data_IF_204448959639
#
_entry.id   IF_204448959639
#
_cell.length_a   1.000
_cell.length_b   1.000
_cell.length_c   1.000
_cell.angle_alpha   90.00
_cell.angle_beta   90.00
_cell.angle_gamma   90.00
#
_symmetry.space_group_name_H-M   'P 1'
#
loop_
_entity.id
_entity.type
_entity.pdbx_description
1 polymer ?
#
# COMPACT_ATOMS: atom_id res chain seq x y z
N UNK A 1 -26.02 9.23 15.60
CA UNK A 1 -25.56 8.36 13.77
C UNK A 1 -25.13 7.40 14.36
N UNK A 2 -26.01 6.36 13.01
CA UNK A 2 -25.53 4.64 13.69
C UNK A 2 -24.25 4.57 12.50
N UNK A 3 -23.30 4.31 12.95
CA UNK A 3 -22.06 3.83 11.93
C UNK A 3 -22.28 2.76 10.95
N UNK A 4 -22.32 2.61 9.70
CA UNK A 4 -23.02 1.86 8.96
C UNK A 4 -21.12 1.48 8.42
N UNK A 5 -21.27 0.14 9.37
CA UNK A 5 -19.59 0.02 8.78
C UNK A 5 -19.67 -1.04 8.04
N UNK A 6 -19.05 -0.89 6.61
CA UNK A 6 -19.10 -1.79 5.54
C UNK A 6 -18.11 -3.41 5.88
N UNK A 7 -17.96 -4.45 5.74
CA UNK A 7 -16.99 -5.04 5.40
C UNK A 7 -16.47 -5.12 3.72
N UNK A 8 -15.22 -5.05 4.08
CA UNK A 8 -14.21 -4.72 2.56
C UNK A 8 -13.97 -6.14 2.91
N UNK A 9 -13.61 -6.45 1.79
CA UNK A 9 -12.76 -7.49 1.09
C UNK A 9 -11.81 -7.45 0.66
N UNK A 10 -10.39 -7.68 0.70
CA UNK A 10 -9.29 -7.56 -0.15
C UNK A 10 -8.66 -8.95 -0.43
N UNK A 11 -8.24 -9.03 -1.20
CA UNK A 11 -7.92 -10.56 -2.48
C UNK A 11 -6.72 -10.18 -2.88
N UNK A 12 -5.56 -10.99 -2.93
CA UNK A 12 -4.61 -10.85 -3.57
C UNK A 12 -3.88 -11.99 -4.44
N UNK A 13 -3.10 -11.63 -5.32
CA UNK A 13 -2.75 -12.86 -6.24
C UNK A 13 -1.70 -12.12 -6.65
N UNK A 14 -0.66 -13.34 -6.71
CA UNK A 14 0.79 -12.88 -7.28
C UNK A 14 0.96 -13.83 -8.49
N UNK A 15 1.09 -13.34 -10.04
CA UNK A 15 0.74 -13.70 -11.13
C UNK A 15 2.14 -13.04 -12.09
N UNK A 16 1.96 -13.90 -13.08
CA UNK A 16 3.28 -13.16 -14.23
C UNK A 16 2.58 -12.27 -15.44
N UNK A 17 3.76 -11.33 -15.75
CA UNK A 17 3.29 -10.63 -16.74
C UNK A 17 2.35 -10.84 -17.95
N UNK A 18 2.93 -11.88 -18.35
CA UNK A 18 1.90 -12.56 -19.58
C UNK A 18 0.43 -12.64 -18.97
N UNK A 19 0.40 -13.36 -18.15
CA UNK A 19 -1.25 -13.34 -17.71
C UNK A 19 -1.88 -12.12 -17.16
N UNK A 20 -0.75 -11.12 -16.23
CA UNK A 20 -1.36 -10.09 -16.22
C UNK A 20 -2.25 -9.23 -17.27
N UNK A 21 -1.42 -9.36 -18.44
CA UNK A 21 -1.76 -8.40 -19.61
C UNK A 21 -2.59 -9.10 -19.95
N UNK A 22 -3.55 -10.09 -20.05
CA UNK A 22 -4.46 -11.11 -20.83
C UNK A 22 -5.90 -10.70 -20.05
N UNK A 23 -5.55 -10.33 -18.33
CA UNK A 23 -6.32 -9.99 -17.57
C UNK A 23 -7.08 -8.55 -18.02
N UNK A 24 -5.59 -7.40 -17.74
CA UNK A 24 -6.03 -5.99 -18.02
C UNK A 24 -6.69 -5.95 -19.35
N UNK A 25 -6.46 -6.36 -20.48
CA UNK A 25 -6.65 -6.66 -21.71
C UNK A 25 -8.45 -7.25 -21.65
N UNK A 26 -8.87 -7.84 -20.76
CA UNK A 26 -10.24 -8.18 -21.10
C UNK A 26 -11.33 -7.33 -19.94
N UNK A 27 -10.36 -6.32 -18.52
CA UNK A 27 -11.24 -5.61 -18.14
C UNK A 27 -10.96 -4.30 -18.68
N UNK A 28 -9.86 -3.81 -19.13
CA UNK A 28 -10.23 -2.68 -20.09
C UNK A 28 -11.55 -2.22 -21.46
N UNK A 29 -12.22 -3.52 -21.88
CA UNK A 29 -12.94 -3.41 -22.65
C UNK A 29 -14.42 -3.26 -21.82
N UNK A 30 -14.15 -3.77 -20.98
CA UNK A 30 -15.70 -3.82 -20.18
C UNK A 30 -15.87 -2.95 -18.86
N UNK A 31 -14.33 -2.22 -17.97
CA UNK A 31 -14.61 -1.47 -16.76
C UNK A 31 -13.73 -0.14 -17.19
N UNK A 32 -14.32 0.64 -16.34
CA UNK A 32 -14.19 2.46 -16.51
C UNK A 32 -12.62 2.13 -15.54
N UNK A 33 -11.96 3.06 -16.06
CA UNK A 33 -10.53 3.55 -15.59
C UNK A 33 -10.32 3.74 -14.24
N UNK A 34 -9.57 4.19 -13.78
CA UNK A 34 -9.14 4.68 -11.89
C UNK A 34 -9.43 6.09 -11.73
N UNK A 35 -9.86 7.10 -11.37
CA UNK A 35 -10.25 7.92 -11.16
C UNK A 35 -8.96 8.71 -11.19
N UNK A 36 -8.14 8.62 -10.46
CA UNK A 36 -6.69 9.26 -10.56
C UNK A 36 -5.62 9.79 -12.36
N UNK A 37 -5.88 8.08 -12.97
CA UNK A 37 -4.87 7.91 -13.99
C UNK A 37 -5.81 7.55 -15.47
N UNK A 38 -7.11 7.25 -15.16
CA UNK A 38 -7.80 6.53 -16.23
C UNK A 38 -7.30 4.94 -16.14
N UNK A 39 -6.79 4.90 -17.75
CA UNK A 39 -6.03 3.50 -17.61
C UNK A 39 -4.53 3.50 -17.64
N UNK A 40 -3.87 4.82 -17.59
CA UNK A 40 -2.54 4.84 -17.89
C UNK A 40 -2.11 4.63 -16.56
N UNK A 41 -0.66 3.63 -16.63
CA UNK A 41 0.00 3.46 -15.07
C UNK A 41 0.61 4.87 -14.77
N UNK A 42 0.92 4.95 -13.38
CA UNK A 42 1.63 5.98 -12.47
C UNK A 42 2.30 5.02 -11.37
N UNK A 43 2.99 5.79 -10.65
CA UNK A 43 4.00 5.27 -9.61
C UNK A 43 3.39 5.96 -8.52
N UNK A 44 3.77 4.66 -7.52
CA UNK A 44 3.19 4.66 -5.95
C UNK A 44 4.79 4.55 -5.62
N UNK A 45 4.99 5.97 -4.79
CA UNK A 45 6.45 5.52 -4.28
C UNK A 45 6.00 5.83 -2.26
N UNK A 46 6.33 4.51 -1.41
CA UNK A 46 5.83 4.61 -0.18
C UNK A 46 7.56 4.63 0.91
N UNK A 47 7.38 5.78 1.75
CA UNK A 47 8.39 5.57 2.68
C UNK A 47 7.33 5.13 3.88
N UNK A 48 7.75 3.70 4.44
CA UNK A 48 7.61 2.44 5.31
C UNK A 48 8.84 3.18 6.53
N UNK A 49 7.71 3.38 7.70
CA UNK A 49 8.51 3.43 9.14
C UNK A 49 8.45 1.77 9.83
N UNK A 50 9.27 1.65 10.64
CA UNK A 50 9.09 0.52 11.33
C UNK A 50 9.83 0.87 12.70
N UNK A 51 9.82 0.11 14.05
CA UNK A 51 10.37 0.18 15.44
C UNK A 51 11.79 0.41 15.01
N UNK A 52 12.74 0.72 16.06
CA UNK A 52 14.11 0.23 15.99
C UNK A 52 14.56 -0.93 15.56
N UNK A 53 13.57 -2.01 16.52
CA UNK A 53 14.01 -3.39 16.43
C UNK A 53 13.44 -4.35 15.09
N UNK A 54 12.44 -3.53 14.47
CA UNK A 54 11.80 -4.02 13.00
C UNK A 54 10.31 -4.42 13.94
N UNK A 55 10.08 -4.38 14.68
CA UNK A 55 8.37 -5.28 15.17
C UNK A 55 7.48 -5.14 14.15
N UNK A 56 7.23 -4.43 13.35
CA UNK A 56 6.27 -4.26 12.44
C UNK A 56 6.54 -5.53 11.30
N UNK A 57 8.07 -5.99 10.84
CA UNK A 57 8.52 -6.68 9.93
C UNK A 57 8.25 -8.56 10.97
N UNK A 58 8.73 -8.16 12.00
CA UNK A 58 8.94 -9.91 12.41
C UNK A 58 7.34 -10.01 12.90
N UNK A 59 6.42 -9.21 13.20
CA UNK A 59 5.31 -9.43 13.65
C UNK A 59 4.37 -9.80 11.89
N UNK A 60 4.62 -9.44 10.97
CA UNK A 60 3.83 -9.79 9.47
C UNK A 60 4.76 -11.04 9.11
N UNK A 61 6.31 -11.33 9.51
CA UNK A 61 6.59 -12.52 9.16
C UNK A 61 6.56 -13.98 10.06
N UNK A 62 5.91 -13.71 10.85
CA UNK A 62 5.63 -14.22 12.32
C UNK A 62 3.70 -14.50 12.40
N UNK A 63 3.31 -13.90 11.42
CA UNK A 63 1.96 -14.53 11.44
C UNK A 63 1.18 -13.90 11.98
N UNK A 64 1.31 -12.75 13.10
CA UNK A 64 0.87 -12.24 14.59
C UNK A 64 -0.05 -11.49 14.19
N UNK A 65 -1.45 -11.91 14.47
CA UNK A 65 -2.71 -11.54 14.34
C UNK A 65 -3.12 -9.89 14.82
N UNK A 66 -2.25 -9.22 15.83
CA UNK A 66 -2.64 -8.12 16.32
C UNK A 66 -0.96 -7.72 15.56
N UNK A 67 -1.10 -6.19 14.39
CA UNK A 67 -0.13 -5.74 13.46
C UNK A 67 -0.49 -4.77 13.40
N UNK A 68 0.63 -3.93 12.87
CA UNK A 68 0.22 -2.76 12.26
C UNK A 68 1.53 -2.42 11.26
N UNK A 69 1.05 -1.12 10.59
CA UNK A 69 2.24 -0.80 9.46
C UNK A 69 1.95 0.58 9.24
N UNK A 70 2.90 1.70 9.71
CA UNK A 70 2.97 3.13 9.15
C UNK A 70 3.48 3.23 7.49
N UNK A 71 3.09 4.16 6.78
CA UNK A 71 3.83 4.55 6.10
C UNK A 71 3.49 6.15 5.52
N UNK A 72 4.12 6.69 4.57
CA UNK A 72 4.46 8.09 3.78
C UNK A 72 4.18 7.67 2.65
N UNK A 73 2.93 8.04 1.80
CA UNK A 73 2.93 7.31 0.36
C UNK A 73 2.61 8.86 -0.50
N UNK A 74 2.98 9.05 -1.56
CA UNK A 74 3.25 9.90 -3.10
C UNK A 74 3.04 9.44 -4.15
N UNK A 75 2.57 10.02 -5.18
CA UNK A 75 2.20 9.96 -6.41
C UNK A 75 3.09 10.15 -7.27
N UNK A 76 4.29 9.47 -8.55
CA UNK A 76 4.88 10.14 -9.56
C UNK A 76 5.66 10.75 -9.07
N UNK A 77 6.51 10.40 -7.53
CA UNK A 77 7.38 11.34 -7.15
C UNK A 77 7.29 12.87 -6.90
N UNK A 78 5.91 13.54 -7.07
CA UNK A 78 5.76 14.60 -6.69
C UNK A 78 4.99 14.59 -5.23
N UNK A 79 4.70 15.86 -4.87
CA UNK A 79 4.66 16.08 -3.17
C UNK A 79 2.92 17.03 -3.30
N UNK A 80 2.42 16.83 -4.11
CA UNK A 80 1.20 17.16 -4.64
C UNK A 80 0.27 16.63 -3.61
N UNK A 81 -0.25 14.98 -3.76
CA UNK A 81 -0.99 14.33 -2.54
C UNK A 81 0.06 13.72 -1.58
N UNK A 82 0.39 13.98 -0.62
CA UNK A 82 1.25 13.24 0.32
C UNK A 82 0.18 12.80 1.16
N UNK A 83 -0.39 11.04 1.58
CA UNK A 83 -0.87 10.49 2.26
C UNK A 83 0.29 10.12 3.82
N UNK A 84 0.24 10.15 5.03
CA UNK A 84 0.46 9.75 6.44
C UNK A 84 -0.73 8.37 6.24
N UNK A 85 -0.81 6.99 6.70
CA UNK A 85 -0.92 5.51 6.23
C UNK A 85 -1.02 5.30 7.55
N UNK A 86 -1.94 4.82 8.81
CA UNK A 86 -1.67 3.76 9.25
C UNK A 86 -2.97 2.49 9.24
N UNK A 87 -2.00 1.32 8.44
CA UNK A 87 -2.81 0.22 8.63
C UNK A 87 -2.82 -0.67 9.63
N UNK A 88 -4.08 -1.29 10.44
CA UNK A 88 -3.62 -2.27 11.60
C UNK A 88 -4.63 -3.63 11.35
N UNK A 89 -4.59 -4.83 11.29
CA UNK A 89 -4.84 -6.20 11.43
C UNK A 89 -5.01 -6.20 12.66
N UNK A 90 -6.27 -6.82 13.14
CA UNK A 90 -6.89 -7.08 14.52
C UNK A 90 -7.34 -8.56 14.06
N UNK A 91 -7.02 -10.03 14.15
CA UNK A 91 -7.48 -10.87 13.61
C UNK A 91 -7.64 -10.99 12.22
N UNK A 92 -9.27 -11.01 11.96
CA UNK A 92 -9.35 -10.93 10.73
C UNK A 92 -9.79 -9.89 10.22
N UNK A 93 -10.07 -8.65 11.44
CA UNK A 93 -10.29 -7.17 10.71
C UNK A 93 -9.11 -6.11 10.51
N UNK A 94 -9.78 -4.88 9.85
CA UNK A 94 -8.31 -4.43 8.89
C UNK A 94 -9.12 -2.98 8.85
N UNK A 95 -8.14 -2.10 9.73
CA UNK A 95 -8.79 -0.52 10.24
C UNK A 95 -7.14 0.02 9.66
N UNK A 96 -8.00 0.91 8.58
CA UNK A 96 -6.92 1.88 7.94
C UNK A 96 -7.54 3.09 7.87
N UNK A 97 -6.36 4.36 8.61
CA UNK A 97 -6.40 5.70 8.74
C UNK A 97 -5.37 6.25 7.65
N UNK A 98 -5.95 7.26 7.20
CA UNK A 98 -5.17 7.76 5.95
C UNK A 98 -5.49 9.59 6.15
N UNK A 99 -4.51 10.21 6.24
CA UNK A 99 -4.48 11.90 6.00
C UNK A 99 -3.61 12.31 4.97
N UNK A 100 -4.55 13.57 4.63
CA UNK A 100 -3.15 14.13 3.70
C UNK A 100 -2.45 15.40 5.00
N UNK A 101 -1.24 15.23 4.53
CA UNK A 101 0.04 15.72 5.41
C UNK A 101 0.73 16.89 4.27
N UNK A 102 1.38 18.06 4.41
CA UNK A 102 2.40 18.71 4.06
C UNK A 102 3.41 18.23 3.84
N UNK A 103 4.37 18.39 2.68
CA UNK A 103 5.82 18.43 2.42
C UNK A 103 6.34 18.69 3.77
N UNK A 104 6.43 19.89 4.64
CA UNK A 104 7.47 19.87 5.70
C UNK A 104 6.89 19.15 6.42
N UNK A 105 5.58 18.59 7.08
CA UNK A 105 5.14 17.85 8.35
C UNK A 105 6.19 16.36 7.74
N UNK A 106 5.81 15.90 6.57
CA UNK A 106 6.45 14.70 6.08
C UNK A 106 7.78 14.64 5.75
N UNK A 107 8.66 15.74 5.63
CA UNK A 107 10.00 15.60 5.82
C UNK A 107 10.27 15.70 7.20
N UNK A 108 10.01 16.70 8.16
CA UNK A 108 9.33 16.29 9.62
C UNK A 108 9.40 14.59 10.08
N UNK A 109 8.69 13.99 9.99
CA UNK A 109 8.37 12.92 9.75
C UNK A 109 9.61 11.50 9.34
N UNK A 110 10.64 12.09 8.30
CA UNK A 110 11.63 11.80 8.43
C UNK A 110 13.09 11.81 8.90
N UNK A 111 13.07 13.02 9.39
CA UNK A 111 14.34 12.96 10.37
C UNK A 111 14.11 12.74 11.74
N UNK A 112 12.62 11.61 11.99
CA UNK A 112 12.39 11.28 13.22
C UNK A 112 11.29 12.74 14.34
N UNK A 113 10.96 13.69 13.66
CA UNK A 113 10.10 14.52 14.21
C UNK A 113 9.33 14.63 14.24
N UNK A 114 8.43 14.18 15.01
CA UNK A 114 6.87 13.93 15.15
C UNK A 114 5.81 14.58 15.63
N UNK A 115 6.13 15.63 16.29
CA UNK A 115 5.32 16.81 17.73
C UNK A 115 3.96 17.48 16.78
N UNK A 116 3.84 17.75 15.16
CA UNK A 116 3.12 18.25 14.33
C UNK A 116 1.70 17.45 14.37
N UNK A 117 1.88 15.98 14.77
CA UNK A 117 0.53 15.14 15.18
C UNK A 117 0.04 15.41 15.68
N UNK A 118 0.49 15.78 17.05
CA UNK A 118 -0.18 16.75 18.19
C UNK A 118 -0.90 17.54 18.08
N UNK A 119 -0.50 18.34 17.69
CA UNK A 119 -1.39 19.98 17.26
C UNK A 119 -2.09 19.74 16.11
N UNK A 120 -2.57 18.75 15.66
CA UNK A 120 -3.87 18.52 14.72
C UNK A 120 -5.07 18.33 15.54
N UNK A 121 -5.40 18.36 16.68
CA UNK A 121 -6.48 17.41 17.54
C UNK A 121 -6.88 16.98 17.33
N UNK A 122 -6.60 15.78 16.46
CA UNK A 122 -7.07 14.71 15.81
C UNK A 122 -6.63 12.93 16.46
N UNK A 123 -7.41 12.91 17.17
CA UNK A 123 -7.44 11.56 18.30
C UNK A 123 -6.16 10.52 17.39
N UNK A 124 -6.95 10.44 16.04
CA UNK A 124 -5.98 9.33 15.36
C UNK A 124 -4.70 9.79 15.35
N UNK A 125 -4.51 11.39 14.88
CA UNK A 125 -3.05 11.29 14.70
C UNK A 125 -2.17 11.23 15.45
N UNK A 126 -2.80 11.67 16.98
CA UNK A 126 -1.90 11.97 18.38
C UNK A 126 -1.68 10.39 18.44
N UNK A 127 -2.27 8.75 17.87
CA UNK A 127 -2.52 7.52 18.34
C UNK A 127 -1.08 7.68 17.27
N UNK A 128 -1.13 7.73 16.30
CA UNK A 128 0.01 7.60 15.31
C UNK A 128 1.39 7.81 15.97
N UNK A 129 1.49 9.04 16.87
CA UNK A 129 2.01 9.72 17.86
C UNK A 129 2.91 9.24 18.90
N UNK A 130 1.83 8.73 19.20
CA UNK A 130 2.16 7.47 20.49
C UNK A 130 2.96 5.90 20.14
N UNK A 131 2.28 5.99 18.92
CA UNK A 131 2.87 4.87 18.09
C UNK A 131 4.60 5.21 17.74
N UNK A 132 4.87 6.49 17.31
CA UNK A 132 6.49 6.30 16.66
C UNK A 132 7.18 6.90 18.04
N UNK A 133 6.85 7.07 18.72
CA UNK A 133 7.33 7.86 19.63
C UNK A 133 7.77 6.52 20.88
N UNK A 134 6.64 6.04 21.16
CA UNK A 134 6.90 4.60 22.13
C UNK A 134 7.87 3.52 21.61
N UNK A 135 7.69 3.55 20.55
CA UNK A 135 8.38 2.38 19.45
C UNK A 135 9.60 2.53 19.12
N UNK A 136 9.92 3.90 19.20
CA UNK A 136 10.81 4.73 18.44
C UNK A 136 11.19 3.98 16.93
N UNK A 137 9.87 4.76 16.27
CA UNK A 137 10.03 4.28 14.67
C UNK A 137 10.82 5.25 13.72
N UNK A 138 11.18 4.49 12.78
CA UNK A 138 12.06 5.37 11.74
C UNK A 138 11.76 4.82 10.47
N UNK A 139 11.94 6.20 9.99
CA UNK A 139 12.43 5.49 8.24
C UNK A 139 12.94 3.78 7.93
N UNK A 140 12.48 3.33 7.56
CA UNK A 140 13.20 1.62 7.07
C UNK A 140 13.61 1.16 5.48
N UNK A 141 12.14 1.71 4.55
CA UNK A 141 12.69 1.56 3.61
C UNK A 141 11.67 2.34 2.84
N UNK A 142 12.09 2.89 1.21
CA UNK A 142 11.30 3.20 0.08
C UNK A 142 11.35 1.82 -1.00
N UNK A 143 9.39 2.36 -1.28
CA UNK A 143 9.12 1.42 -2.19
C UNK A 143 8.69 1.90 -2.97
N UNK A 144 8.91 2.00 -4.46
CA UNK A 144 8.03 2.49 -5.75
C UNK A 144 7.41 1.04 -6.42
N UNK A 145 6.17 1.57 -7.35
CA UNK A 145 6.20 0.21 -8.02
C UNK A 145 4.78 1.31 -8.96
N UNK A 146 5.12 0.38 -10.15
CA UNK A 146 4.16 1.76 -11.65
C UNK A 146 2.69 0.54 -11.24
N UNK A 147 1.86 1.03 -11.35
CA UNK A 147 0.39 0.63 -11.13
C UNK A 147 -0.39 1.24 -11.90
N UNK A 148 -1.32 -0.01 -12.44
CA UNK A 148 -2.38 0.60 -13.26
C UNK A 148 -3.98 -0.18 -12.51
N UNK A 149 -4.68 0.35 -12.58
CA UNK A 149 -6.25 0.11 -11.95
C UNK A 149 -7.95 0.43 -12.74
N UNK A 150 -8.48 -0.10 -12.26
CA UNK A 150 -9.99 0.47 -12.55
C UNK A 150 -10.16 -0.16 -11.60
N UNK A 151 -11.39 1.43 -11.30
CA UNK A 151 -12.65 1.50 -10.35
C UNK A 151 -13.61 1.67 -11.30
N UNK A 152 -14.44 0.92 -10.33
CA UNK A 152 -16.35 0.14 -10.52
C UNK A 152 -17.10 1.26 -9.39
N UNK A 153 -17.88 2.11 -9.38
CA UNK A 153 -18.65 2.60 -8.04
C UNK A 153 -19.33 1.36 -7.50
N UNK A 154 -19.66 0.83 -8.45
CA UNK A 154 -20.67 -0.62 -7.95
C UNK A 154 -20.32 -1.26 -6.59
N UNK A 155 -20.33 -1.24 -5.86
CA UNK A 155 -19.71 -2.42 -4.32
C UNK A 155 -18.42 -1.63 -4.05
N UNK A 156 -17.68 -0.43 -4.58
CA UNK A 156 -16.69 -0.06 -4.36
C UNK A 156 -15.52 -0.98 -4.48
N UNK A 157 -15.70 -1.19 -6.06
CA UNK A 157 -14.69 -2.33 -6.32
C UNK A 157 -13.77 -1.58 -6.73
N UNK A 158 -12.12 -1.96 -6.47
CA UNK A 158 -10.98 -1.66 -6.97
C UNK A 158 -10.06 -2.66 -7.56
N UNK A 159 -9.58 -2.61 -8.25
CA UNK A 159 -8.47 -4.01 -9.39
C UNK A 159 -6.74 -3.10 -9.52
N UNK A 160 -6.18 -3.33 -8.92
CA UNK A 160 -4.68 -2.79 -9.29
C UNK A 160 -3.68 -4.40 -9.69
N UNK A 161 -2.78 -3.73 -10.87
CA UNK A 161 -1.53 -4.28 -10.95
C UNK A 161 -0.67 -3.49 -10.89
N UNK A 162 0.51 -3.95 -9.77
CA UNK A 162 1.62 -3.27 -9.39
C UNK A 162 2.51 -4.22 -9.84
N UNK A 163 3.26 -3.53 -10.63
CA UNK A 163 4.95 -3.68 -11.46
C UNK A 163 5.70 -3.17 -11.20
N UNK A 164 7.20 -3.88 -11.67
CA UNK A 164 8.60 -2.95 -11.24
C UNK A 164 8.57 -2.93 -9.70
N UNK A 165 8.18 -3.63 -9.12
CA UNK A 165 8.19 -3.12 -7.38
C UNK A 165 9.76 -3.51 -6.96
N UNK A 166 10.09 -2.56 -6.58
CA UNK A 166 11.17 -2.31 -6.47
C UNK A 166 11.51 -0.88 -5.19
N UNK A 167 12.84 -1.19 -4.08
CA UNK A 167 12.84 -0.73 -3.39
C UNK A 167 14.41 -0.03 -2.73
N UNK A 168 14.35 0.91 -2.04
CA UNK A 168 15.70 1.43 -1.40
C UNK A 168 15.78 1.26 0.32
N UNK A 169 16.98 0.92 1.06
CA UNK A 169 16.99 1.17 2.08
C UNK A 169 18.19 2.30 2.41
N UNK A 170 19.18 3.06 1.30
CA UNK A 170 20.57 3.20 1.49
C UNK A 170 19.73 4.76 1.60
N UNK A 171 19.16 5.27 0.39
CA UNK A 171 18.45 6.43 0.18
C UNK A 171 16.95 6.70 0.77
N UNK A 172 16.60 7.19 1.53
CA UNK A 172 15.22 7.20 2.14
C UNK A 172 14.07 8.60 1.63
N UNK A 173 15.06 9.57 1.20
CA UNK A 173 14.11 10.64 0.41
C UNK A 173 13.15 10.26 -0.80
N UNK A 174 11.86 10.33 -0.20
CA UNK A 174 10.69 10.81 -0.74
C UNK A 174 10.79 11.53 -1.81
N UNK A 175 11.25 12.20 -2.31
CA UNK A 175 10.94 13.08 -3.22
C UNK A 175 12.10 13.55 -4.12
N UNK A 176 12.93 13.16 -4.07
CA UNK A 176 14.13 13.02 -4.79
C UNK A 176 14.00 11.48 -6.34
N UNK A 177 14.19 11.92 -7.40
CA UNK A 177 14.52 11.10 -8.41
C UNK A 177 15.73 10.30 -8.39
N UNK A 178 16.66 10.96 -7.37
CA UNK A 178 17.85 10.25 -7.50
C UNK A 178 18.04 9.15 -6.45
N UNK A 179 17.14 8.05 -6.27
CA UNK A 179 17.20 7.46 -5.63
C UNK A 179 17.52 5.99 -6.41
N UNK A 180 18.51 5.17 -5.78
CA UNK A 180 18.80 4.01 -6.43
C UNK A 180 17.95 3.06 -5.54
N UNK A 181 16.99 2.15 -6.66
CA UNK A 181 15.91 1.40 -6.64
C UNK A 181 16.72 -0.13 -6.88
N UNK A 182 16.84 -1.08 -6.02
CA UNK A 182 17.01 -2.26 -6.31
C UNK A 182 15.42 -3.03 -6.14
N UNK A 183 15.17 -4.13 -7.52
CA UNK A 183 14.14 -4.97 -7.51
C UNK A 183 14.25 -5.57 -6.10
N UNK A 184 12.99 -5.93 -5.74
CA UNK A 184 12.40 -6.37 -4.66
C UNK A 184 11.70 -7.72 -4.95
N UNK A 185 11.58 -8.36 -5.89
CA UNK A 185 10.82 -9.24 -6.30
C UNK A 185 11.91 -9.42 -7.85
N UNK A 186 11.09 -10.79 -8.84
CA UNK A 186 11.57 -11.11 -10.22
C UNK A 186 10.79 -10.04 -10.90
N UNK A 187 11.22 -9.61 -12.21
CA UNK A 187 11.29 -8.70 -13.24
C UNK A 187 9.28 -9.14 -13.79
N UNK A 188 9.00 -10.45 -13.62
CA UNK A 188 8.23 -10.96 -14.04
C UNK A 188 6.66 -10.97 -13.24
N UNK A 189 6.84 -10.83 -12.02
CA UNK A 189 6.00 -10.61 -11.01
C UNK A 189 4.75 -9.59 -11.50
N UNK A 190 3.76 -10.15 -10.75
CA UNK A 190 2.42 -8.55 -10.91
C UNK A 190 1.42 -8.91 -9.60
N UNK A 191 2.16 -7.84 -9.01
CA UNK A 191 0.68 -8.43 -7.62
C UNK A 191 -0.75 -7.61 -8.10
N UNK A 192 -1.11 -8.47 -8.20
CA UNK A 192 -2.88 -8.51 -8.27
C UNK A 192 -3.65 -8.35 -7.38
N UNK A 193 -4.33 -7.14 -7.01
CA UNK A 193 -5.18 -6.66 -5.94
C UNK A 193 -6.34 -6.04 -6.07
N UNK A 194 -7.88 -7.18 -5.41
CA UNK A 194 -9.27 -6.70 -5.53
C UNK A 194 -9.41 -6.56 -4.91
N UNK A 195 -10.00 -5.59 -4.52
CA UNK A 195 -11.25 -4.51 -3.40
C UNK A 195 -12.41 -4.96 -3.74
N UNK A 196 -13.35 -5.13 -2.85
CA UNK A 196 -14.80 -4.79 -2.89
C UNK A 196 -15.42 -5.14 -1.20
N UNK A 197 -17.02 -4.18 -1.55
CA UNK A 197 -17.90 -4.16 -0.51
C UNK A 197 -18.48 -5.37 -0.64
N UNK A 198 -19.00 -5.74 0.37
CA UNK A 198 -19.94 -7.15 0.57
C UNK A 198 -19.42 -8.25 -0.41
N UNK A 199 -19.57 -8.36 -1.38
CA UNK A 199 -19.22 -9.19 -2.96
C UNK A 199 -18.38 -8.58 -4.18
N UNK A 200 -18.41 -9.46 -4.92
CA UNK A 200 -17.22 -9.26 -6.29
C UNK A 200 -18.73 -9.46 -7.31
N UNK A 201 -18.90 -8.53 -8.39
CA UNK A 201 -19.92 -8.97 -9.46
C UNK A 201 -19.80 -9.88 -10.00
N UNK A 202 -20.34 -10.94 -10.92
CA UNK A 202 -19.51 -12.46 -11.44
C UNK A 202 -19.13 -11.86 -12.71
N UNK A 203 -19.54 -11.33 -13.64
CA UNK A 203 -18.88 -11.44 -14.61
C UNK A 203 -17.02 -10.23 -14.67
N UNK A 204 -17.10 -9.39 -13.24
CA UNK A 204 -16.33 -9.43 -13.09
C UNK A 204 -14.65 -10.33 -12.39
N UNK A 205 -15.70 -11.25 -11.91
CA UNK A 205 -14.83 -12.45 -11.32
C UNK A 205 -14.82 -13.28 -12.66
N UNK A 206 -15.31 -13.77 -14.01
CA UNK A 206 -14.99 -14.23 -14.64
C UNK A 206 -14.24 -12.91 -15.99
N UNK A 207 -13.94 -12.03 -15.90
CA UNK A 207 -13.06 -11.51 -16.55
C UNK A 207 -11.97 -11.54 -16.26
N UNK A 208 -11.32 -11.69 -14.53
CA UNK A 208 -10.27 -11.79 -13.84
C UNK A 208 -10.18 -13.07 -13.62
N UNK A 209 -10.60 -14.13 -14.39
CA UNK A 209 -10.70 -15.46 -14.42
C UNK A 209 -10.22 -16.35 -13.00
N UNK A 210 -10.69 -15.79 -11.72
CA UNK A 210 -10.35 -15.93 -10.58
C UNK A 210 -10.10 -17.44 -9.81
N UNK A 211 -10.62 -18.34 -10.74
CA UNK A 211 -10.94 -20.32 -10.37
C UNK A 211 -9.65 -20.59 -10.48
N UNK A 212 -8.55 -19.79 -11.82
CA UNK A 212 -7.24 -19.87 -12.53
C UNK A 212 -6.01 -19.99 -11.63
N UNK A 213 -6.07 -18.63 -10.62
CA UNK A 213 -4.98 -18.04 -9.87
C UNK A 213 -5.44 -18.47 -8.23
N UNK A 214 -3.99 -18.43 -8.09
CA UNK A 214 -4.20 -19.03 -6.37
C UNK A 214 -4.22 -17.89 -5.69
N UNK A 215 -5.28 -17.20 -4.97
CA UNK A 215 -4.33 -16.36 -3.65
C UNK A 215 -3.81 -16.65 -3.15
N UNK A 216 -2.98 -15.19 -3.13
CA UNK A 216 -1.50 -15.47 -2.39
C UNK A 216 -1.22 -13.89 -1.77
N UNK A 217 -0.64 -14.21 -0.42
CA UNK A 217 -0.70 -12.93 0.37
C UNK A 217 0.85 -12.07 -0.21
N UNK A 218 0.76 -10.84 -0.58
CA UNK A 218 2.41 -10.85 -1.20
C UNK A 218 1.83 -9.07 -0.52
N UNK A 219 3.54 -8.87 0.46
CA UNK A 219 3.84 -7.67 1.54
C UNK A 219 5.07 -7.09 0.78
N UNK A 220 4.71 -5.95 -0.15
CA UNK A 220 5.78 -5.35 -0.83
C UNK A 220 6.80 -4.56 0.23
N UNK A 221 6.07 -4.04 1.50
CA UNK A 221 7.37 -4.26 2.74
C UNK A 221 8.01 -4.99 3.47
N UNK A 222 7.81 -6.37 2.79
CA UNK A 222 8.82 -7.35 3.22
C UNK A 222 9.49 -7.92 2.20
N UNK A 223 9.05 -8.02 0.92
CA UNK A 223 10.15 -7.93 -0.12
C UNK A 223 11.07 -7.11 -0.27
N UNK A 224 10.67 -5.50 -0.10
CA UNK A 224 11.82 -4.61 0.12
C UNK A 224 12.82 -4.31 0.80
N UNK A 225 12.74 -5.50 2.46
CA UNK A 225 13.73 -5.27 3.07
C UNK A 225 14.81 -6.52 2.64
N UNK A 226 16.01 -5.83 3.23
CA UNK A 226 17.25 -6.73 3.03
C UNK A 226 16.82 -7.83 3.58
N UNK A 227 17.13 -8.98 3.82
CA UNK A 227 16.67 -10.78 4.48
C UNK A 227 17.72 -10.27 5.92
N UNK A 228 16.90 -9.75 6.66
CA UNK A 228 17.49 -9.66 8.16
C UNK A 228 17.59 -11.02 9.24
N UNK A 229 18.82 -11.48 8.69
CA UNK A 229 19.37 -12.61 9.37
C UNK A 229 19.22 -12.50 10.57
#
# INVERSE_FOLDING_TARGET
>A
MSELSVARTERKFVIGKYQAEKIFNRLLKALPGDPFSGNDPYYVRSLYFDSYYNDDYFDKMDGIKNRKKIRIRIYNGSADVIKLELKQKSGDAQNKKSFTITKQQALNMTSGRFSFLLDTGNPDMEQIYYIMMKEVYRPKCLIEYERRAFAVPTNDIRITFDTDIRTSEGNLDLFTDRNYFRPADTSDLVVLEVKYNHFLLSYIKDLLAMDYIDERSYSKYIAGRIQLF
#
